data_IF_410762139224
#
_entry.id   IF_410762139224
#
_cell.length_a   1.000
_cell.length_b   1.000
_cell.length_c   1.000
_cell.angle_alpha   90.00
_cell.angle_beta   90.00
_cell.angle_gamma   90.00
#
_symmetry.space_group_name_H-M   'P 1'
#
loop_
_entity.id
_entity.type
_entity.pdbx_description
1 polymer ?
#
# COMPACT_ATOMS: atom_id res chain seq x y z
N UNK A 1 -18.15 -43.82 38.41
CA UNK A 1 -16.73 -42.85 38.93
C UNK A 1 -16.32 -42.13 37.07
N UNK A 2 -15.68 -41.28 37.23
CA UNK A 2 -15.37 -40.07 35.91
C UNK A 2 -14.61 -41.04 34.90
N UNK A 3 -14.69 -40.80 33.59
CA UNK A 3 -13.63 -39.53 32.81
C UNK A 3 -14.40 -39.73 31.32
N UNK A 4 -14.93 -38.21 31.58
CA UNK A 4 -15.35 -37.52 30.48
C UNK A 4 -13.81 -37.12 29.94
N UNK A 5 -13.31 -37.72 28.93
CA UNK A 5 -12.22 -36.98 27.99
C UNK A 5 -12.58 -36.57 26.75
N UNK A 6 -12.77 -35.29 27.09
CA UNK A 6 -13.01 -34.16 26.10
C UNK A 6 -12.33 -34.29 24.95
N UNK A 7 -11.98 -35.33 24.08
CA UNK A 7 -11.65 -35.28 22.73
C UNK A 7 -11.98 -33.84 21.83
N UNK A 8 -11.07 -33.05 22.28
CA UNK A 8 -11.05 -31.82 21.75
C UNK A 8 -11.07 -31.75 20.08
N UNK A 9 -11.96 -31.02 20.12
CA UNK A 9 -12.62 -31.48 18.70
C UNK A 9 -12.20 -31.10 17.20
N UNK A 10 -11.68 -31.86 16.46
CA UNK A 10 -11.00 -31.31 15.55
C UNK A 10 -12.10 -30.62 14.28
N UNK A 11 -11.81 -29.40 14.01
CA UNK A 11 -12.76 -28.70 13.73
C UNK A 11 -11.90 -28.51 12.41
N UNK A 12 -12.80 -29.07 11.52
CA UNK A 12 -12.03 -29.18 10.26
C UNK A 12 -12.43 -27.61 9.29
N UNK A 13 -13.62 -26.78 10.00
CA UNK A 13 -13.73 -25.67 9.51
C UNK A 13 -12.58 -24.70 9.65
N UNK A 14 -11.59 -24.88 11.12
CA UNK A 14 -10.38 -23.79 11.34
C UNK A 14 -9.55 -24.35 10.60
N UNK A 15 -9.21 -25.68 9.86
CA UNK A 15 -8.32 -25.82 9.30
C UNK A 15 -8.94 -25.23 8.04
N UNK A 16 -10.01 -25.51 7.09
CA UNK A 16 -10.79 -24.86 5.94
C UNK A 16 -10.31 -23.51 5.95
N UNK A 17 -10.81 -22.83 7.17
CA UNK A 17 -10.34 -21.08 7.58
C UNK A 17 -8.91 -21.08 7.21
N UNK A 18 -8.03 -21.30 7.67
CA UNK A 18 -6.63 -21.74 7.74
C UNK A 18 -6.11 -21.75 5.92
N UNK A 19 -6.54 -22.61 5.84
CA UNK A 19 -6.43 -23.31 3.66
C UNK A 19 -6.81 -21.87 3.23
N UNK A 20 -8.20 -21.33 3.07
CA UNK A 20 -8.63 -20.65 2.36
C UNK A 20 -7.83 -19.48 2.62
N UNK A 21 -7.80 -18.88 4.11
CA UNK A 21 -6.82 -17.63 4.46
C UNK A 21 -5.51 -17.56 3.15
N UNK A 22 -5.01 -19.08 3.21
CA UNK A 22 -3.44 -18.95 2.81
C UNK A 22 -3.24 -19.28 1.52
N UNK A 23 -4.49 -19.46 0.86
CA UNK A 23 -4.98 -19.87 -0.32
C UNK A 23 -5.34 -18.35 -0.81
N UNK A 24 -5.87 -17.37 -0.38
CA UNK A 24 -6.15 -16.13 -1.00
C UNK A 24 -5.12 -15.08 -0.65
N UNK A 25 -4.08 -15.48 0.17
CA UNK A 25 -2.90 -14.37 0.47
C UNK A 25 -1.95 -15.37 -0.49
N UNK A 26 -1.88 -16.12 -1.11
CA UNK A 26 -0.95 -16.62 -2.37
C UNK A 26 -2.05 -15.93 -3.72
N UNK A 27 -2.83 -16.13 -3.77
CA UNK A 27 -3.88 -15.58 -5.12
C UNK A 27 -3.44 -14.05 -5.60
N UNK A 28 -3.90 -13.38 -4.47
CA UNK A 28 -3.44 -11.96 -4.58
C UNK A 28 -2.71 -11.14 -4.54
N UNK A 29 -1.50 -11.99 -4.55
CA UNK A 29 -0.15 -11.05 -4.12
C UNK A 29 0.37 -10.75 -5.84
N UNK A 30 0.59 -12.20 -6.82
CA UNK A 30 1.55 -12.03 -7.60
C UNK A 30 1.37 -10.72 -8.77
N UNK A 31 0.07 -10.60 -9.20
CA UNK A 31 -0.47 -9.53 -10.04
C UNK A 31 -0.33 -8.32 -9.69
N UNK A 32 -0.83 -8.56 -8.26
CA UNK A 32 -0.44 -6.39 -7.47
C UNK A 32 0.87 -6.71 -7.45
N UNK A 33 1.64 -7.10 -7.08
CA UNK A 33 3.12 -7.08 -6.93
C UNK A 33 3.45 -6.80 -8.20
N UNK A 34 3.78 -7.53 -9.38
CA UNK A 34 3.52 -7.63 -10.68
C UNK A 34 3.65 -5.02 -11.39
N UNK A 35 2.37 -5.14 -10.99
CA UNK A 35 1.83 -4.03 -11.12
C UNK A 35 2.60 -2.53 -10.34
N UNK A 36 3.19 -2.98 -9.05
CA UNK A 36 4.14 -2.27 -7.83
C UNK A 36 5.53 -2.76 -8.45
N UNK A 37 6.13 -3.30 -9.45
CA UNK A 37 7.43 -3.75 -9.57
C UNK A 37 7.40 -2.96 -11.23
N UNK A 38 6.55 -2.12 -11.92
CA UNK A 38 6.76 -1.24 -12.90
C UNK A 38 8.25 -0.45 -12.55
N UNK A 39 9.25 -0.12 -13.70
CA UNK A 39 10.41 0.47 -13.45
C UNK A 39 10.26 1.73 -13.04
N UNK A 40 9.12 2.24 -13.17
CA UNK A 40 8.54 3.85 -13.05
C UNK A 40 8.41 4.13 -11.54
N UNK A 41 7.56 3.29 -11.32
CA UNK A 41 6.57 3.10 -9.78
C UNK A 41 8.14 2.68 -8.81
N UNK A 42 8.73 1.63 -9.50
CA UNK A 42 9.77 1.39 -8.59
C UNK A 42 11.40 2.78 -8.48
N UNK A 43 11.58 3.09 -9.48
CA UNK A 43 12.05 4.33 -9.17
C UNK A 43 11.52 5.75 -8.23
N UNK A 44 10.53 5.66 -8.70
CA UNK A 44 9.99 6.82 -7.55
C UNK A 44 9.58 6.49 -6.24
N UNK A 45 9.76 5.44 -6.12
CA UNK A 45 10.00 5.17 -4.35
C UNK A 45 11.19 4.86 -4.04
N UNK A 46 12.12 4.77 -5.02
CA UNK A 46 13.59 5.00 -4.79
C UNK A 46 13.99 6.60 -4.64
N UNK A 47 13.12 7.36 -5.14
CA UNK A 47 13.63 8.95 -5.32
C UNK A 47 13.10 9.31 -3.58
N UNK A 48 11.51 8.83 -3.61
CA UNK A 48 11.29 8.78 -1.92
C UNK A 48 11.85 8.61 -0.64
N UNK A 49 12.49 7.47 -0.93
CA UNK A 49 13.27 6.90 -0.06
C UNK A 49 14.73 8.04 0.10
N UNK A 50 15.05 8.43 -0.88
CA UNK A 50 16.37 9.19 -1.14
C UNK A 50 16.07 10.29 -0.09
N UNK A 51 14.54 10.90 -0.55
CA UNK A 51 14.21 12.27 0.24
C UNK A 51 14.09 11.70 1.42
N UNK A 52 12.77 10.55 1.51
CA UNK A 52 13.28 10.95 3.36
C UNK A 52 13.92 10.64 4.09
N UNK A 53 15.39 9.90 3.63
CA UNK A 53 16.41 9.29 4.36
C UNK A 53 17.20 10.81 3.92
N UNK A 54 17.17 11.66 3.37
CA UNK A 54 18.36 13.24 3.73
C UNK A 54 17.53 13.68 4.52
N UNK A 55 16.28 14.09 4.39
CA UNK A 55 15.25 14.77 5.19
C UNK A 55 15.75 14.15 6.93
N UNK A 56 15.16 12.82 7.09
CA UNK A 56 15.41 12.63 8.67
C UNK A 56 16.76 11.71 8.90
N UNK A 57 18.22 12.19 8.13
CA UNK A 57 18.75 11.66 8.52
C UNK A 57 19.24 10.77 9.14
N UNK A 58 18.18 9.25 8.89
CA UNK A 58 17.62 7.94 9.56
C UNK A 58 17.44 7.29 8.80
N UNK A 59 18.48 6.12 8.14
CA UNK A 59 18.45 5.25 7.22
C UNK A 59 17.06 4.49 7.67
N UNK A 60 16.99 4.07 9.10
CA UNK A 60 16.25 2.62 9.24
C UNK A 60 14.60 3.44 9.04
N UNK A 61 14.51 4.93 9.39
CA UNK A 61 12.96 5.32 9.34
C UNK A 61 12.66 5.34 7.89
N UNK A 62 13.66 6.07 7.19
CA UNK A 62 12.90 6.07 5.50
C UNK A 62 12.83 4.60 5.22
N UNK A 63 13.40 3.21 5.89
CA UNK A 63 13.18 2.53 5.25
C UNK A 63 11.83 2.09 5.78
N UNK A 64 11.58 2.03 6.62
CA UNK A 64 10.61 1.96 7.21
C UNK A 64 9.13 2.26 6.61
N UNK A 65 9.18 3.33 6.14
CA UNK A 65 8.68 4.84 5.33
C UNK A 65 7.65 4.05 4.16
N UNK A 66 9.09 3.35 3.36
CA UNK A 66 8.91 3.00 1.96
C UNK A 66 8.30 2.01 2.19
N UNK A 67 8.62 1.14 3.53
CA UNK A 67 8.05 -0.49 3.23
C UNK A 67 6.73 -0.25 3.64
N UNK A 68 6.31 0.35 4.77
CA UNK A 68 4.66 0.74 5.06
C UNK A 68 4.25 1.03 3.90
N UNK A 69 4.20 1.88 2.80
CA UNK A 69 3.83 2.41 1.46
C UNK A 69 3.30 1.29 0.82
N UNK A 70 4.37 0.25 0.37
CA UNK A 70 4.03 -0.48 -0.14
C UNK A 70 3.54 -1.84 0.38
N UNK A 71 3.19 -1.50 1.70
CA UNK A 71 2.35 -2.64 2.31
C UNK A 71 0.74 -2.02 2.33
N UNK A 72 0.57 -0.85 2.91
CA UNK A 72 -0.64 -0.02 2.77
C UNK A 72 -1.20 -0.70 0.94
N UNK A 73 -0.32 -0.27 0.06
CA UNK A 73 -1.02 -0.30 -1.45
C UNK A 73 -1.08 -1.42 -1.73
N UNK A 74 -0.15 -2.22 -1.06
CA UNK A 74 -0.42 -4.16 -1.76
C UNK A 74 -2.10 -4.36 -0.89
N UNK A 75 -1.62 -4.02 -0.27
CA UNK A 75 -3.08 -4.25 0.99
C UNK A 75 -4.72 -3.58 0.40
N UNK A 76 -4.51 -2.66 -0.07
CA UNK A 76 -5.48 -2.35 -0.78
C UNK A 76 -5.86 -2.49 -2.14
N UNK A 77 -4.77 -2.95 -2.98
CA UNK A 77 -5.27 -3.58 -3.94
C UNK A 77 -5.23 -5.22 -3.93
N UNK A 78 -5.49 -5.75 -3.31
CA UNK A 78 -5.78 -7.40 -2.78
C UNK A 78 -7.09 -6.99 -1.87
N UNK A 79 -7.61 -6.03 -1.41
CA UNK A 79 -8.88 -5.86 -0.92
C UNK A 79 -9.83 -5.36 -2.13
N UNK A 80 -9.53 -4.74 -2.79
CA UNK A 80 -10.19 -4.20 -4.52
C UNK A 80 -10.43 -5.28 -5.01
N UNK A 81 -9.37 -6.50 -5.58
CA UNK A 81 -9.54 -7.34 -6.27
C UNK A 81 -10.15 -8.50 -5.53
N UNK A 82 -10.58 -8.45 -4.59
CA UNK A 82 -11.27 -9.33 -4.25
C UNK A 82 -12.23 -9.34 -3.66
N UNK A 83 -12.64 -8.09 -3.91
CA UNK A 83 -14.53 -7.71 -3.94
C UNK A 83 -14.66 -7.48 -2.50
N UNK A 84 -13.56 -7.17 -1.49
CA UNK A 84 -14.00 -7.04 -0.15
C UNK A 84 -14.45 -5.76 0.27
N UNK A 85 -14.27 -4.73 -0.54
CA UNK A 85 -14.56 -3.58 -0.03
C UNK A 85 -16.11 -2.96 -0.53
N UNK A 86 -16.69 -2.09 0.29
CA UNK A 86 -18.06 -1.90 -0.13
C UNK A 86 -18.43 -0.57 -0.98
N UNK A 87 -19.05 -0.93 -1.40
CA UNK A 87 -19.60 0.52 -2.45
C UNK A 87 -19.21 1.99 -1.97
N UNK A 88 -19.24 2.61 -0.58
CA UNK A 88 -19.04 3.54 -0.13
C UNK A 88 -17.34 3.51 0.21
N UNK A 89 -16.62 2.50 0.59
CA UNK A 89 -15.01 2.20 0.66
C UNK A 89 -14.61 2.35 -0.70
N UNK A 90 -15.29 2.26 -1.95
CA UNK A 90 -14.75 2.40 -3.54
C UNK A 90 -14.92 3.54 -3.67
N UNK A 91 -16.29 4.29 -3.57
CA UNK A 91 -16.16 5.86 -3.51
C UNK A 91 -15.33 6.62 -2.93
N UNK A 92 -15.01 6.24 -1.68
CA UNK A 92 -13.72 6.83 -0.99
C UNK A 92 -12.35 6.83 -1.59
N UNK A 93 -12.17 5.73 -2.52
CA UNK A 93 -11.16 5.21 -2.94
C UNK A 93 -11.44 6.08 -3.91
N UNK A 94 -11.91 5.89 -4.79
CA UNK A 94 -12.12 7.00 -5.99
C UNK A 94 -11.87 8.82 -5.60
N UNK A 95 -12.13 9.13 -5.05
CA UNK A 95 -12.36 10.19 -3.74
C UNK A 95 -10.72 10.66 -3.81
N UNK A 96 -10.17 9.37 -3.01
CA UNK A 96 -8.95 9.57 -2.80
C UNK A 96 -7.67 9.67 -4.24
N UNK A 97 -7.97 8.87 -4.91
CA UNK A 97 -7.58 9.30 -6.07
C UNK A 97 -7.27 10.42 -6.80
N UNK A 98 -8.82 11.10 -6.94
CA UNK A 98 -8.73 11.71 -7.41
C UNK A 98 -7.75 13.25 -6.84
N UNK A 99 -8.12 13.00 -5.42
CA UNK A 99 -7.17 14.16 -4.80
C UNK A 99 -5.53 13.53 -5.01
N UNK A 100 -5.12 12.53 -5.13
CA UNK A 100 -3.96 12.27 -4.98
C UNK A 100 -3.36 12.71 -6.28
N UNK A 101 -4.19 12.80 -7.44
CA UNK A 101 -3.60 13.15 -9.23
C UNK A 101 -3.97 14.53 -8.97
N UNK A 102 -4.15 15.48 -7.79
CA UNK A 102 -4.31 16.74 -7.83
C UNK A 102 -2.99 17.42 -7.31
N UNK A 103 -2.60 16.61 -5.92
CA UNK A 103 -1.14 16.74 -5.59
C UNK A 103 -0.64 16.73 -6.49
N UNK A 104 -0.19 15.60 -7.32
CA UNK A 104 0.79 15.03 -8.17
C UNK A 104 1.41 16.26 -8.60
N UNK A 105 -0.09 17.00 -9.84
CA UNK A 105 -0.23 17.91 -10.52
C UNK A 105 0.53 19.09 -9.91
N UNK A 106 0.33 19.20 -8.67
CA UNK A 106 0.37 19.96 -7.82
C UNK A 106 1.76 20.25 -7.69
N UNK A 107 2.72 19.52 -6.95
CA UNK A 107 3.84 18.98 -7.21
C UNK A 107 4.79 19.31 -8.29
N UNK A 108 4.34 18.81 -9.45
CA UNK A 108 4.74 19.20 -10.45
C UNK A 108 4.73 20.51 -10.98
N UNK A 109 3.63 21.24 -11.17
CA UNK A 109 3.71 22.13 -11.26
C UNK A 109 4.80 22.86 -10.48
N UNK A 110 4.58 23.18 -9.10
CA UNK A 110 5.79 23.67 -8.53
C UNK A 110 7.45 23.40 -9.05
N UNK A 111 7.75 22.36 -8.83
CA UNK A 111 8.85 21.96 -9.90
C UNK A 111 9.18 22.67 -10.76
N UNK A 112 8.06 23.04 -12.03
CA UNK A 112 8.30 23.67 -13.42
C UNK A 112 8.33 25.38 -12.94
N UNK A 113 7.70 25.53 -12.13
CA UNK A 113 7.29 27.09 -12.14
C UNK A 113 8.77 27.77 -11.16
N UNK A 114 9.19 27.28 -10.77
CA UNK A 114 10.36 28.21 -9.57
C UNK A 114 11.82 27.49 -10.39
N UNK A 115 12.35 28.48 -10.84
CA UNK A 115 13.28 29.77 -10.61
C UNK A 115 12.68 31.09 -10.95
N UNK A 116 12.30 31.52 -12.44
CA UNK A 116 12.70 32.58 -12.85
C UNK A 116 11.31 33.67 -12.61
N UNK A 117 10.62 33.44 -12.06
CA UNK A 117 9.28 34.71 -11.21
C UNK A 117 9.51 34.99 -10.26
N UNK A 118 11.10 35.01 -9.83
CA UNK A 118 11.18 35.20 -8.16
C UNK A 118 12.22 36.47 -8.45
N UNK A 119 13.05 36.68 -9.11
CA UNK A 119 13.89 37.48 -9.30
C UNK A 119 14.07 39.09 -10.35
N UNK A 120 12.31 39.19 -10.42
CA UNK A 120 12.11 40.57 -11.10
C UNK A 120 10.92 41.66 -10.29
N UNK A 121 11.01 41.26 -8.77
CA UNK A 121 10.24 41.85 -8.06
C UNK A 121 11.79 42.42 -6.40
N UNK A 122 12.58 42.53 -7.46
CA UNK A 122 13.86 43.32 -6.15
C UNK A 122 14.35 44.81 -6.78
#
# INVERSE_FOLDING_TARGET
MYTIMTESAFKARDIGLRAQKKILSRMAGKNIARAFIDDTTASLLDNLYRLAKQYSNNKKEAEKLVKNIIKVVIKLGVLHRNGMLSDEEIKQAERFKSKFRNIGMAIISFYEVKFDTCIYWK
#
